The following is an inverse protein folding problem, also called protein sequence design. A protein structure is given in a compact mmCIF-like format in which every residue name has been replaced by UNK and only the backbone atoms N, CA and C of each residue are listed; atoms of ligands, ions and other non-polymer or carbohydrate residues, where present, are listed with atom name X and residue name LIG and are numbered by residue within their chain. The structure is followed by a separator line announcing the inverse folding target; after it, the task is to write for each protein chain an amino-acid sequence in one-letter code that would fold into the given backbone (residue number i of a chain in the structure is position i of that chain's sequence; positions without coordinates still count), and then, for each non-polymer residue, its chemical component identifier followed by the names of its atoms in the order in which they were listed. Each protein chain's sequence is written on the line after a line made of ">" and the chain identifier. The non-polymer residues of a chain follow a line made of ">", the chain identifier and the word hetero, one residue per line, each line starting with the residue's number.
data_IF_103303170718
#
_entry.id   IF_103303170718
#
_cell.length_a   1.000
_cell.length_b   1.000
_cell.length_c   1.000
_cell.angle_alpha   90.00
_cell.angle_beta   90.00
_cell.angle_gamma   90.00
#
_symmetry.space_group_name_H-M   'P 1'
#
loop_
_entity.id
_entity.type
_entity.pdbx_description
1 polymer ?
#
# COMPACT_ATOMS: atom_id res chain seq x y z
N UNK A 1 27.04 -1.71 34.99
CA UNK A 1 25.59 -2.68 34.32
C UNK A 1 24.38 -2.71 35.13
N UNK A 2 23.36 -2.14 34.62
CA UNK A 2 21.96 -2.79 35.33
C UNK A 2 21.82 -4.20 34.12
N UNK A 3 22.11 -5.18 34.64
CA UNK A 3 21.61 -6.69 33.97
C UNK A 3 20.05 -6.69 34.43
N UNK A 4 19.35 -6.33 33.39
CA UNK A 4 17.83 -6.85 33.50
C UNK A 4 17.49 -8.10 33.51
N UNK A 5 17.52 -8.89 34.78
CA UNK A 5 17.83 -10.24 34.83
C UNK A 5 16.09 -11.57 34.84
N UNK A 6 15.00 -10.63 34.26
CA UNK A 6 13.63 -11.14 34.35
C UNK A 6 13.14 -10.52 33.11
N UNK A 7 13.55 -10.01 32.23
CA UNK A 7 12.62 -9.63 31.11
C UNK A 7 12.60 -10.97 30.23
N UNK A 8 10.76 -11.30 30.07
CA UNK A 8 10.55 -11.77 28.87
C UNK A 8 10.15 -11.28 27.50
N UNK A 9 10.86 -11.74 26.70
CA UNK A 9 10.75 -10.84 25.22
C UNK A 9 9.70 -10.52 25.08
N UNK A 10 9.04 -9.26 24.06
CA UNK A 10 8.10 -9.13 23.44
C UNK A 10 8.29 -9.65 22.13
N UNK A 11 7.30 -10.85 21.79
CA UNK A 11 7.25 -11.18 20.56
C UNK A 11 6.01 -10.50 19.95
N UNK A 12 6.38 -10.20 18.38
CA UNK A 12 5.54 -9.70 17.07
C UNK A 12 5.30 -10.45 16.18
N UNK A 13 4.33 -10.08 15.87
CA UNK A 13 4.37 -10.74 14.41
C UNK A 13 4.88 -9.58 13.21
N UNK A 14 5.48 -9.75 12.83
CA UNK A 14 6.19 -8.63 11.81
C UNK A 14 5.74 -8.55 10.05
N UNK A 15 4.97 -7.62 9.71
CA UNK A 15 4.99 -7.62 8.31
C UNK A 15 5.73 -6.08 7.71
N UNK A 16 6.84 -6.69 6.91
CA UNK A 16 7.89 -5.86 6.54
C UNK A 16 7.46 -5.24 5.05
N UNK A 17 7.63 -4.18 4.59
CA UNK A 17 6.81 -3.48 3.38
C UNK A 17 7.76 -2.35 2.98
N UNK A 18 8.18 -2.52 1.90
CA UNK A 18 8.55 -0.91 0.99
C UNK A 18 7.14 -0.09 1.04
N UNK A 19 7.52 1.00 1.05
CA UNK A 19 6.47 1.93 0.98
C UNK A 19 6.09 2.72 0.13
N UNK A 20 4.54 2.17 -0.09
CA UNK A 20 3.81 2.48 -1.85
C UNK A 20 2.66 3.47 -1.21
N UNK A 21 2.80 4.52 -1.78
CA UNK A 21 2.04 5.89 -1.37
C UNK A 21 0.21 5.45 -1.40
N UNK A 22 0.36 4.12 -2.04
CA UNK A 22 -1.30 3.91 -2.41
C UNK A 22 -1.58 2.79 -1.65
N UNK A 23 -0.78 2.07 -0.73
CA UNK A 23 -1.23 0.86 0.32
C UNK A 23 -2.47 1.44 0.82
N UNK A 24 -4.11 0.82 0.60
CA UNK A 24 -5.33 0.15 1.19
C UNK A 24 -5.26 0.56 2.82
N UNK A 25 -4.56 1.80 3.85
CA UNK A 25 -4.05 1.72 5.09
C UNK A 25 -5.72 0.89 5.53
N UNK A 26 -7.03 1.15 5.26
CA UNK A 26 -8.40 -0.17 6.03
C UNK A 26 -7.76 -1.66 5.90
N UNK A 27 -7.35 -2.36 4.86
CA UNK A 27 -7.04 -3.75 4.60
C UNK A 27 -6.22 -3.89 5.33
N UNK A 28 -4.81 -2.93 5.55
CA UNK A 28 -3.69 -2.92 5.85
C UNK A 28 -4.38 -3.26 7.98
N UNK A 29 -4.87 -2.39 8.50
CA UNK A 29 -5.70 -2.34 9.64
C UNK A 29 -6.48 -3.63 9.87
N UNK A 30 -6.98 -3.84 8.64
CA UNK A 30 -7.85 -5.19 9.03
C UNK A 30 -7.20 -6.19 9.21
N UNK A 31 -6.36 -6.78 8.12
CA UNK A 31 -5.27 -7.59 8.56
C UNK A 31 -4.47 -7.51 9.65
N UNK A 32 -4.15 -6.62 10.29
CA UNK A 32 -3.46 -6.52 11.41
C UNK A 32 -4.56 -6.93 13.08
N UNK A 33 -5.62 -6.74 13.17
CA UNK A 33 -6.81 -7.08 13.62
C UNK A 33 -7.11 -8.32 13.93
N UNK A 34 -6.67 -9.14 12.53
CA UNK A 34 -6.88 -10.96 12.81
C UNK A 34 -5.55 -11.52 13.09
N UNK A 35 -4.87 -11.00 13.29
CA UNK A 35 -3.72 -11.54 13.37
C UNK A 35 -3.57 -12.48 14.99
N UNK A 36 -3.30 -13.27 15.24
CA UNK A 36 -3.11 -14.57 15.92
C UNK A 36 -2.48 -13.91 17.28
N UNK A 37 -1.66 -12.54 16.92
CA UNK A 37 -0.85 -12.14 17.78
C UNK A 37 -0.47 -10.56 17.35
N UNK A 38 -0.10 -10.17 18.44
CA UNK A 38 0.25 -8.72 18.09
C UNK A 38 1.33 -8.20 17.00
N UNK A 39 0.83 -7.76 15.73
CA UNK A 39 1.22 -7.44 15.03
C UNK A 39 2.53 -6.18 14.92
N UNK A 40 2.72 -6.15 14.26
CA UNK A 40 4.24 -4.52 14.06
C UNK A 40 4.26 -4.89 12.76
N UNK A 41 3.74 -3.19 11.99
CA UNK A 41 4.38 -2.77 10.67
C UNK A 41 5.87 -2.27 10.64
N UNK A 42 6.35 -2.87 9.77
CA UNK A 42 7.96 -2.72 10.15
C UNK A 42 7.70 -2.06 8.06
N UNK A 43 8.58 -0.17 8.07
CA UNK A 43 8.38 0.16 6.66
C UNK A 43 9.71 1.01 6.29
N UNK A 44 10.21 0.88 5.66
CA UNK A 44 11.26 1.96 5.18
C UNK A 44 11.08 3.40 5.63
N UNK A 45 9.52 3.85 5.45
CA UNK A 45 8.90 4.95 5.22
C UNK A 45 7.98 5.04 5.92
N UNK A 46 6.84 5.55 7.34
CA UNK A 46 5.41 6.12 7.16
C UNK A 46 5.25 7.33 7.43
N UNK A 47 4.33 7.61 6.53
CA UNK A 47 3.98 9.22 6.69
C UNK A 47 3.43 9.58 7.47
N UNK A 48 3.73 11.14 8.09
CA UNK A 48 2.27 11.57 9.14
C UNK A 48 1.09 11.25 9.22
N UNK A 49 0.64 10.81 8.52
CA UNK A 49 -0.79 11.03 8.14
C UNK A 49 -1.16 9.60 8.53
N UNK A 50 -0.56 8.72 8.13
CA UNK A 50 -0.78 6.99 7.86
C UNK A 50 -0.18 6.88 9.25
N UNK A 51 0.59 7.54 10.34
CA UNK A 51 1.19 7.12 11.19
C UNK A 51 -0.16 7.36 12.43
N UNK A 52 -0.56 8.76 12.12
CA UNK A 52 -1.84 8.64 13.03
C UNK A 52 -3.05 7.89 12.62
N UNK A 53 -3.42 7.38 11.33
CA UNK A 53 -4.63 5.92 11.35
C UNK A 53 -4.27 4.88 11.97
N UNK A 54 -2.82 4.50 12.05
CA UNK A 54 -2.03 3.28 12.45
C UNK A 54 -2.21 3.65 13.65
N UNK A 55 -2.14 4.66 14.48
CA UNK A 55 -2.16 4.59 15.96
C UNK A 55 -3.17 4.80 16.55
N UNK A 56 -4.51 5.40 15.82
CA UNK A 56 -6.17 5.79 16.03
C UNK A 56 -6.50 3.82 16.06
N UNK A 57 -6.19 3.34 15.36
CA UNK A 57 -6.21 1.63 14.98
C UNK A 57 -5.63 0.50 16.10
N UNK A 58 -4.51 1.45 16.85
CA UNK A 58 -3.77 0.42 17.84
C UNK A 58 -2.64 -0.33 17.04
N UNK A 59 -2.38 -0.60 15.68
CA UNK A 59 -1.59 -0.63 15.42
C UNK A 59 -0.21 -0.60 15.62
N UNK A 60 0.68 -1.27 15.81
CA UNK A 60 2.11 -0.93 15.78
C UNK A 60 2.50 -1.30 14.82
N UNK A 61 3.97 0.61 14.49
CA UNK A 61 4.62 0.44 13.38
C UNK A 61 5.35 1.08 13.96
N UNK A 62 6.80 0.41 13.33
CA UNK A 62 8.39 1.33 12.97
C UNK A 62 8.46 1.68 11.80
N UNK A 63 9.86 2.86 11.45
CA UNK A 63 10.13 2.94 10.44
C UNK A 63 11.95 3.18 10.32
N UNK A 64 12.41 3.48 9.55
CA UNK A 64 13.61 3.51 9.21
C UNK A 64 14.04 5.43 9.53
N UNK A 65 13.23 6.07 9.47
CA UNK A 65 13.32 7.69 9.65
C UNK A 65 13.03 7.53 10.96
N UNK A 66 12.44 6.95 12.21
CA UNK A 66 12.82 6.59 13.44
C UNK A 66 11.61 6.94 13.51
N UNK A 67 9.96 7.79 13.04
CA UNK A 67 8.75 7.11 13.35
C UNK A 67 8.41 5.31 14.05
N UNK A 68 7.48 5.78 14.95
CA UNK A 68 7.63 4.63 15.77
C UNK A 68 6.46 4.37 16.40
N UNK A 69 5.98 3.12 16.67
CA UNK A 69 4.53 3.33 17.55
C UNK A 69 4.23 1.95 18.12
N UNK A 70 4.65 1.81 19.30
CA UNK A 70 4.32 0.90 20.16
C UNK A 70 3.71 0.73 21.19
N UNK A 71 2.76 -0.45 21.51
CA UNK A 71 1.72 -0.08 22.70
C UNK A 71 1.74 -1.59 23.07
N UNK A 72 2.39 -2.13 24.02
CA UNK A 72 2.18 -3.66 24.33
C UNK A 72 3.04 -3.21 25.87
N UNK A 73 2.26 -3.59 26.56
CA UNK A 73 2.65 -3.94 27.92
C UNK A 73 3.34 -5.01 28.36
N UNK A 74 4.62 -4.15 29.11
CA UNK A 74 4.30 -2.93 29.89
C UNK A 74 5.41 -1.94 29.48
N UNK A 75 5.44 -2.17 27.51
CA UNK A 75 5.95 -1.63 26.87
C UNK A 75 5.34 -0.13 26.05
N UNK A 76 5.85 0.80 26.56
CA UNK A 76 4.62 2.00 25.84
C UNK A 76 5.95 2.98 25.15
N UNK A 77 6.04 2.99 23.70
CA UNK A 77 7.33 3.62 22.92
C UNK A 77 6.08 4.16 21.38
N UNK A 78 6.74 5.81 21.41
CA UNK A 78 5.69 6.97 20.48
C UNK A 78 6.55 7.43 20.02
N UNK A 79 7.64 7.41 18.75
CA UNK A 79 8.67 8.35 18.60
C UNK A 79 8.33 8.29 17.26
N UNK A 80 8.36 9.82 16.83
CA UNK A 80 8.17 10.38 15.70
C UNK A 80 9.34 10.75 15.01
N UNK A 81 9.96 10.41 14.43
CA UNK A 81 11.47 10.53 14.21
C UNK A 81 11.70 11.42 12.24
N UNK A 82 10.26 11.43 11.78
CA UNK A 82 9.41 12.16 10.81
C UNK A 82 11.17 13.24 10.08
N UNK A 83 11.73 12.60 9.28
CA UNK A 83 12.13 13.10 7.54
C UNK A 83 11.80 12.65 6.60
N UNK A 84 11.43 13.22 6.08
CA UNK A 84 11.79 13.02 4.36
C UNK A 84 11.56 14.15 3.69
N UNK A 85 13.11 14.54 3.67
CA UNK A 85 13.33 15.53 2.82
C UNK A 85 14.85 15.74 1.69
N UNK A 86 14.94 14.65 1.41
CA UNK A 86 14.94 14.39 -0.07
C UNK A 86 13.68 13.35 -0.61
N UNK A 87 13.36 12.06 -0.59
CA UNK A 87 14.69 11.02 -0.04
C UNK A 87 14.19 9.92 -1.82
N UNK A 88 14.72 10.10 -2.29
CA UNK A 88 15.84 11.67 -3.19
C UNK A 88 16.38 11.78 -4.46
N UNK A 89 16.05 12.85 -5.00
CA UNK A 89 16.53 13.22 -6.23
C UNK A 89 16.07 11.99 -7.87
N UNK A 90 16.09 10.81 -7.56
CA UNK A 90 16.16 9.64 -8.60
C UNK A 90 15.44 8.58 -8.84
N UNK A 91 14.02 9.17 -7.97
CA UNK A 91 12.60 8.62 -8.40
C UNK A 91 11.44 9.40 -9.41
N UNK A 92 12.07 9.96 -9.63
CA UNK A 92 11.20 10.48 -10.91
C UNK A 92 9.68 9.41 -11.22
N UNK A 93 8.70 9.34 -9.99
CA UNK A 93 7.82 8.63 -10.30
C UNK A 93 7.62 9.68 -11.53
N UNK A 94 7.31 9.23 -12.76
CA UNK A 94 6.20 10.49 -13.19
C UNK A 94 5.19 10.90 -12.76
N UNK A 95 4.35 12.03 -12.71
CA UNK A 95 3.17 12.10 -12.43
C UNK A 95 1.85 11.39 -12.83
N UNK A 96 2.66 10.50 -14.04
CA UNK A 96 1.53 9.88 -14.77
C UNK A 96 1.66 8.41 -14.60
N UNK A 97 2.55 7.05 -13.28
CA UNK A 97 2.36 6.03 -13.32
C UNK A 97 1.69 5.49 -12.30
N UNK A 98 0.54 5.48 -12.06
CA UNK A 98 0.08 5.35 -11.40
C UNK A 98 -1.53 5.59 -11.22
N UNK A 99 -2.35 6.05 -12.29
CA UNK A 99 -3.46 7.05 -12.92
C UNK A 99 -4.63 6.43 -12.37
N UNK A 100 -4.51 4.43 -12.71
CA UNK A 100 -5.48 3.48 -12.30
C UNK A 100 -6.09 3.27 -11.40
N UNK A 101 -5.05 3.57 -9.66
CA UNK A 101 -6.02 3.80 -8.65
C UNK A 101 -6.17 5.04 -7.90
N UNK A 102 -5.95 6.18 -8.33
CA UNK A 102 -5.47 7.61 -7.75
C UNK A 102 -6.45 8.55 -8.32
N UNK A 103 -7.04 7.64 -9.61
CA UNK A 103 -8.23 8.99 -9.97
C UNK A 103 -9.57 8.18 -10.07
N UNK A 104 -11.07 8.67 -10.14
CA UNK A 104 -11.93 8.25 -10.09
C UNK A 104 -12.22 7.30 -11.27
N UNK A 105 -11.84 8.14 -12.37
CA UNK A 105 -12.05 7.59 -14.07
C UNK A 105 -11.39 5.94 -13.88
N UNK A 106 -9.77 5.96 -13.24
CA UNK A 106 -9.05 4.74 -13.07
C UNK A 106 -10.14 3.68 -12.52
N UNK A 107 -10.69 4.41 -10.89
CA UNK A 107 -11.04 3.51 -10.51
C UNK A 107 -12.27 2.78 -10.81
N UNK A 108 -13.08 3.51 -11.83
CA UNK A 108 -13.85 2.81 -12.97
C UNK A 108 -14.08 1.83 -13.38
N UNK A 109 -12.55 1.60 -14.41
CA UNK A 109 -12.26 0.46 -14.83
C UNK A 109 -12.13 -0.43 -14.47
N UNK A 110 -11.10 0.32 -12.99
CA UNK A 110 -10.77 -1.25 -11.99
C UNK A 110 -12.11 -2.08 -11.48
N UNK A 111 -12.96 -1.26 -11.55
CA UNK A 111 -14.76 -1.72 -10.88
C UNK A 111 -15.38 -2.78 -12.46
N UNK A 112 -15.59 -2.18 -13.21
CA UNK A 112 -16.17 -2.42 -14.54
C UNK A 112 -15.58 -4.06 -14.52
N UNK A 113 -13.59 -4.16 -14.50
CA UNK A 113 -13.45 -5.25 -14.84
C UNK A 113 -13.34 -6.19 -13.60
N UNK A 114 -13.29 -5.95 -12.55
CA UNK A 114 -13.89 -6.95 -11.43
C UNK A 114 -14.85 -7.81 -11.46
N UNK A 115 -16.09 -6.46 -11.88
CA UNK A 115 -17.37 -7.10 -12.14
C UNK A 115 -17.50 -8.05 -13.59
N UNK A 116 -16.48 -8.08 -14.39
CA UNK A 116 -16.88 -8.75 -15.56
C UNK A 116 -15.12 -8.90 -16.19
N UNK A 117 -14.62 -9.91 -15.53
CA UNK A 117 -13.59 -10.05 -15.66
C UNK A 117 -12.96 -10.34 -17.40
N UNK A 118 -14.14 -10.86 -18.14
CA UNK A 118 -13.74 -11.17 -19.81
C UNK A 118 -14.12 -9.78 -20.49
N UNK A 119 -14.02 -8.86 -19.85
CA UNK A 119 -13.81 -7.48 -20.47
C UNK A 119 -12.03 -6.81 -20.71
N UNK A 120 -11.57 -7.42 -20.25
CA UNK A 120 -9.83 -7.59 -20.09
C UNK A 120 -9.75 -8.14 -21.45
N UNK A 121 -10.34 -9.08 -22.34
CA UNK A 121 -10.00 -9.47 -23.34
C UNK A 121 -11.07 -8.64 -24.65
N UNK A 122 -11.80 -7.63 -24.17
CA UNK A 122 -12.55 -6.53 -24.92
C UNK A 122 -11.45 -5.25 -25.52
N UNK A 123 -11.91 -4.87 -26.82
CA UNK A 123 -11.43 -3.31 -27.42
C UNK A 123 -11.19 -2.23 -25.85
N UNK A 124 -9.93 -1.65 -25.70
CA UNK A 124 -10.28 -0.40 -25.10
C UNK A 124 -11.31 0.39 -25.18
N UNK A 125 -12.03 0.58 -26.42
CA UNK A 125 -13.51 1.19 -26.78
C UNK A 125 -14.42 0.53 -26.02
N UNK A 126 -14.45 -0.53 -26.06
CA UNK A 126 -15.58 -1.38 -25.54
C UNK A 126 -15.56 -1.01 -24.25
N UNK A 127 -14.27 -1.52 -23.24
CA UNK A 127 -13.82 -1.12 -21.84
C UNK A 127 -14.10 0.24 -21.35
N UNK A 128 -14.02 1.33 -22.34
CA UNK A 128 -14.15 2.69 -21.85
C UNK A 128 -15.65 2.82 -22.13
N UNK A 129 -16.56 2.44 -22.81
CA UNK A 129 -18.01 2.73 -22.84
C UNK A 129 -18.70 1.93 -21.86
N UNK A 130 -18.21 0.63 -21.47
CA UNK A 130 -18.37 0.12 -20.08
C UNK A 130 -18.03 0.95 -19.09
N UNK A 131 -16.83 1.17 -18.77
CA UNK A 131 -16.70 2.16 -17.49
C UNK A 131 -17.41 3.46 -17.60
N UNK A 132 -17.80 4.09 -18.62
CA UNK A 132 -18.74 5.35 -18.81
C UNK A 132 -17.17 6.34 -18.59
N UNK A 133 -15.92 6.37 -19.67
CA UNK A 133 -14.46 7.27 -19.02
C UNK A 133 -14.05 7.20 -20.66
N UNK A 134 -13.23 8.11 -20.42
CA UNK A 134 -12.16 8.53 -21.80
C UNK A 134 -11.88 7.32 -22.05
N UNK A 135 -11.07 6.94 -23.48
CA UNK A 135 -10.41 5.72 -23.91
C UNK A 135 -8.84 6.08 -23.32
N UNK A 136 -8.66 7.28 -23.30
CA UNK A 136 -7.24 7.55 -22.94
C UNK A 136 -7.29 7.34 -21.52
N UNK A 137 -7.87 7.24 -20.28
CA UNK A 137 -8.11 6.50 -19.18
C UNK A 137 -7.56 5.20 -19.22
N UNK A 138 -8.35 4.10 -20.00
CA UNK A 138 -8.19 2.31 -19.79
C UNK A 138 -6.85 2.55 -20.54
N UNK A 139 -6.32 3.14 -21.72
CA UNK A 139 -4.89 2.60 -21.81
C UNK A 139 -3.68 3.26 -20.56
N UNK A 140 -4.16 4.67 -20.05
CA UNK A 140 -3.24 4.73 -18.82
C UNK A 140 -3.45 3.14 -17.16
N UNK A 141 -4.65 2.77 -17.64
CA UNK A 141 -5.06 2.01 -16.50
C UNK A 141 -4.45 0.34 -17.21
N UNK A 142 -4.50 0.10 -17.98
CA UNK A 142 -4.05 -0.72 -18.62
C UNK A 142 -2.28 -1.06 -18.93
N UNK A 143 -1.23 0.23 -18.74
CA UNK A 143 -0.28 0.40 -19.16
C UNK A 143 0.38 0.38 -17.43
N UNK A 144 -0.65 1.32 -16.74
CA UNK A 144 -0.26 0.36 -15.31
C UNK A 144 0.04 -1.05 -14.97
N UNK A 145 -1.50 -1.52 -14.97
CA UNK A 145 -1.62 -2.96 -15.14
C UNK A 145 -0.45 -3.27 -15.38
N UNK A 146 0.22 -3.97 -16.65
CA UNK A 146 1.30 -4.63 -17.16
C UNK A 146 2.38 -3.84 -16.98
N UNK A 147 2.73 -2.63 -16.23
CA UNK A 147 4.11 -2.48 -15.02
C UNK A 147 3.91 -3.11 -14.03
N UNK A 148 2.58 -3.87 -13.38
CA UNK A 148 2.63 -4.15 -11.79
C UNK A 148 2.27 -5.33 -11.96
N UNK A 149 2.32 -6.07 -13.15
CA UNK A 149 2.08 -7.21 -13.42
C UNK A 149 0.52 -8.20 -12.99
N UNK A 150 -0.61 -6.62 -12.67
CA UNK A 150 -1.45 -7.44 -12.51
C UNK A 150 -2.35 -7.95 -13.80
N UNK A 151 -2.36 -7.66 -14.95
CA UNK A 151 -2.46 -8.26 -16.29
C UNK A 151 -1.26 -8.96 -17.01
N UNK A 152 -1.19 -10.34 -17.62
CA UNK A 152 0.05 -10.48 -18.37
C UNK A 152 -0.45 -10.30 -20.20
N UNK A 153 -0.08 -9.72 -20.95
CA UNK A 153 -0.29 -9.75 -22.19
C UNK A 153 -0.14 -11.30 -22.68
N UNK A 154 -1.48 -11.90 -23.05
CA UNK A 154 -1.03 -13.64 -23.71
C UNK A 154 -0.57 -13.22 -24.76
N UNK A 155 0.18 -14.15 -25.52
CA UNK A 155 1.29 -14.29 -26.61
C UNK A 155 -0.18 -14.91 -27.42
N UNK A 156 -0.35 -14.38 -28.72
CA UNK A 156 -0.91 -14.95 -29.46
C UNK A 156 -0.53 -15.87 -29.97
N UNK A 157 -1.13 -17.52 -29.65
CA UNK A 157 -0.59 -18.59 -30.18
C UNK A 157 -1.30 -18.11 -31.65
N UNK A 158 -0.39 -18.64 -32.72
CA UNK A 158 -0.75 -18.44 -33.88
C UNK A 158 -1.66 -19.49 -34.49
#
# INVERSE_FOLDING_TARGET
>A
MIELTDYKPLQFAAEIKKWTPQANVGALINRFNHLPMRGILVADYVNPNMGEKLKEAGVQYIDTAGNAYIKADPLYIYIKGNRNELIGKNEIIEPNENRAFTTAAGLKVIFVLLCNPDLVRKTYREIAAEANVALGTVTNVFNDFLKQDYIINGLKVR
#
